data_IF_111562701252
#
_entry.id   IF_111562701252
#
_cell.length_a   1.000
_cell.length_b   1.000
_cell.length_c   1.000
_cell.angle_alpha   90.00
_cell.angle_beta   90.00
_cell.angle_gamma   90.00
#
_symmetry.space_group_name_H-M   'P 1'
#
loop_
_entity.id
_entity.type
_entity.pdbx_description
1 polymer ?
#
# COMPACT_ATOMS: atom_id res chain seq x y z
N UNK A 1 23.83 -1.08 -5.83
CA UNK A 1 22.82 -1.44 -6.58
C UNK A 1 21.86 -2.39 -5.43
N UNK A 2 21.01 -1.98 -4.78
CA UNK A 2 19.96 -2.48 -3.82
C UNK A 2 19.06 -1.62 -4.04
N UNK A 3 18.07 -1.71 -4.95
CA UNK A 3 17.04 -0.68 -5.49
C UNK A 3 16.09 -0.37 -4.59
N UNK A 4 16.62 0.84 -3.78
CA UNK A 4 15.24 1.92 -4.23
C UNK A 4 14.01 1.35 -3.56
N UNK A 5 13.44 1.69 -2.26
CA UNK A 5 11.94 1.83 -1.81
C UNK A 5 11.71 2.93 -1.87
N UNK A 6 11.22 3.91 -3.35
CA UNK A 6 11.04 5.01 -3.81
C UNK A 6 9.51 5.35 -3.02
N UNK A 7 9.95 5.59 -1.86
CA UNK A 7 9.04 6.73 -0.69
C UNK A 7 9.44 8.34 -1.41
N UNK A 8 10.02 8.62 -2.24
CA UNK A 8 10.77 10.22 -2.01
C UNK A 8 10.10 10.71 -3.25
N UNK A 9 9.16 10.44 -4.16
CA UNK A 9 8.52 10.64 -5.99
C UNK A 9 6.86 10.95 -5.47
N UNK A 10 6.01 10.87 -4.27
CA UNK A 10 4.87 10.82 -4.83
C UNK A 10 3.96 12.23 -4.02
N UNK A 11 5.10 12.98 -3.20
CA UNK A 11 4.48 14.15 -2.55
C UNK A 11 4.84 15.26 -3.64
N UNK A 12 5.27 15.37 -4.64
CA UNK A 12 5.23 16.63 -5.43
C UNK A 12 4.20 16.75 -6.67
N UNK A 13 3.59 15.35 -6.65
CA UNK A 13 2.27 15.15 -7.82
C UNK A 13 1.07 15.41 -7.13
N UNK A 14 0.83 15.98 -6.07
CA UNK A 14 -0.57 16.46 -5.00
C UNK A 14 -0.11 17.72 -4.73
N UNK A 15 0.94 19.00 -4.77
CA UNK A 15 0.82 19.82 -4.48
C UNK A 15 0.17 20.50 -5.39
N UNK A 16 -0.12 19.99 -6.50
CA UNK A 16 -0.31 20.90 -8.04
C UNK A 16 -1.78 20.33 -7.86
N UNK A 17 -2.36 19.35 -7.55
CA UNK A 17 -4.10 19.22 -7.58
C UNK A 17 -4.81 20.41 -6.61
N UNK A 18 -4.14 20.91 -5.46
CA UNK A 18 -5.15 21.66 -4.95
C UNK A 18 -5.50 22.93 -5.08
N UNK A 19 -5.05 23.68 -6.70
CA UNK A 19 -5.01 24.47 -7.10
C UNK A 19 -6.73 25.11 -7.31
N UNK A 20 -7.30 23.60 -8.12
CA UNK A 20 -8.11 23.83 -9.42
C UNK A 20 -9.80 23.70 -8.80
N UNK A 21 -10.08 23.23 -7.99
CA UNK A 21 -11.04 22.69 -7.30
C UNK A 21 -12.23 23.21 -5.95
N UNK A 22 -12.11 24.53 -6.56
CA UNK A 22 -13.35 25.13 -5.53
C UNK A 22 -14.59 24.35 -5.93
N UNK A 23 -15.28 23.74 -5.24
CA UNK A 23 -16.20 22.40 -5.03
C UNK A 23 -16.31 21.56 -4.27
N UNK A 24 -16.83 21.91 -2.65
CA UNK A 24 -17.56 21.02 -1.77
C UNK A 24 -17.31 19.50 -2.07
N UNK A 25 -15.72 19.36 -1.95
CA UNK A 25 -15.62 17.53 -1.61
C UNK A 25 -15.25 17.56 -0.11
N UNK A 26 -15.87 16.86 0.41
CA UNK A 26 -15.52 16.63 2.24
C UNK A 26 -13.75 16.50 2.67
N UNK A 27 -13.17 17.34 2.89
CA UNK A 27 -11.55 17.75 2.77
C UNK A 27 -11.41 16.49 3.69
N UNK A 28 -10.90 15.52 2.96
CA UNK A 28 -10.32 14.57 3.70
C UNK A 28 -9.07 14.87 4.69
N UNK A 29 -9.26 14.49 6.17
CA UNK A 29 -8.15 15.71 6.68
C UNK A 29 -6.95 14.54 6.24
N UNK A 30 -5.76 15.09 7.01
CA UNK A 30 -4.81 15.04 6.51
C UNK A 30 -4.58 13.30 6.83
N UNK A 31 -4.96 13.01 8.22
CA UNK A 31 -5.13 12.65 8.93
C UNK A 31 -5.91 11.01 7.89
N UNK A 32 -7.03 11.39 7.18
CA UNK A 32 -7.70 10.60 6.51
C UNK A 32 -6.79 9.95 5.04
N UNK A 33 -6.27 11.16 4.84
CA UNK A 33 -5.45 10.82 3.95
C UNK A 33 -4.21 9.47 3.49
N UNK A 34 -3.51 9.79 4.67
CA UNK A 34 -2.46 9.07 5.44
C UNK A 34 -2.77 7.85 6.09
N UNK A 35 -4.26 7.42 6.39
CA UNK A 35 -4.95 6.21 6.38
C UNK A 35 -4.94 5.54 5.04
N UNK A 36 -5.56 6.58 3.83
CA UNK A 36 -5.82 5.62 2.71
C UNK A 36 -4.38 5.08 1.80
N UNK A 37 -3.29 6.25 2.29
CA UNK A 37 -2.18 5.89 1.71
C UNK A 37 -1.27 4.58 2.36
N UNK A 38 -1.62 4.71 3.55
CA UNK A 38 -1.04 3.23 4.19
C UNK A 38 -1.86 1.55 3.77
N UNK A 39 -3.07 2.22 3.45
CA UNK A 39 -4.12 0.97 3.18
C UNK A 39 -3.82 0.55 1.57
N UNK A 40 -3.53 1.98 1.09
CA UNK A 40 -3.61 1.26 -0.33
C UNK A 40 -1.91 0.54 -0.48
N UNK A 41 -1.46 1.06 0.30
CA UNK A 41 0.80 0.68 -0.30
C UNK A 41 0.65 -0.82 0.65
N UNK A 42 -0.28 -1.11 1.86
CA UNK A 42 -0.38 -2.76 2.41
C UNK A 42 -1.22 -3.61 1.34
N UNK A 43 -2.16 -3.01 0.54
CA UNK A 43 -2.83 -3.47 -0.64
C UNK A 43 -2.15 -3.91 -2.00
N UNK A 44 -1.09 -3.29 -1.84
CA UNK A 44 -0.31 -3.32 -3.03
C UNK A 44 0.80 -4.69 -3.23
N UNK A 45 1.71 -4.67 -1.62
CA UNK A 45 2.31 -5.90 -1.18
C UNK A 45 1.46 -7.10 -1.23
N UNK A 46 0.68 -6.69 -0.34
CA UNK A 46 -0.48 -8.09 -0.32
C UNK A 46 -0.50 -8.83 -1.98
N UNK A 47 -1.07 -8.13 -3.04
CA UNK A 47 -1.03 -8.57 -4.12
C UNK A 47 0.01 -8.99 -5.09
N UNK A 48 0.94 -8.29 -4.50
CA UNK A 48 2.87 -8.55 -5.07
C UNK A 48 3.32 -10.29 -4.11
N UNK A 49 2.61 -10.63 -2.78
CA UNK A 49 2.78 -11.65 -2.32
C UNK A 49 2.07 -12.55 -2.72
N UNK A 50 0.84 -12.29 -3.32
CA UNK A 50 0.27 -13.49 -3.94
C UNK A 50 0.32 -13.94 -5.17
N UNK A 51 1.14 -13.10 -6.05
CA UNK A 51 2.05 -13.35 -7.20
C UNK A 51 2.90 -14.08 -6.84
N UNK A 52 3.66 -14.01 -6.13
CA UNK A 52 4.65 -14.57 -5.66
C UNK A 52 4.53 -15.93 -4.93
N UNK A 53 3.30 -16.57 -4.22
CA UNK A 53 3.46 -17.52 -3.96
C UNK A 53 2.32 -19.02 -5.01
N UNK A 54 1.68 -17.59 -5.77
CA UNK A 54 1.20 -18.20 -7.17
C UNK A 54 2.84 -18.88 -7.94
N UNK A 55 3.25 -18.02 -8.31
CA UNK A 55 5.18 -18.65 -9.03
C UNK A 55 5.52 -19.62 -8.23
N UNK A 56 5.28 -19.27 -6.55
CA UNK A 56 6.49 -20.34 -5.78
C UNK A 56 6.41 -21.92 -5.91
N UNK A 57 6.91 -22.68 -6.49
CA UNK A 57 7.73 -24.13 -6.64
C UNK A 57 8.24 -25.07 -4.69
N UNK A 58 8.73 -23.77 -3.78
CA UNK A 58 9.27 -24.30 -2.94
C UNK A 58 8.56 -24.21 -1.55
N UNK A 59 8.15 -25.74 -1.33
CA UNK A 59 6.61 -25.30 0.09
C UNK A 59 7.29 -24.56 1.08
N UNK A 60 8.21 -24.47 1.75
CA UNK A 60 9.18 -23.67 2.63
C UNK A 60 9.10 -22.48 2.64
N UNK A 61 9.65 -21.97 1.27
CA UNK A 61 9.57 -20.78 1.08
C UNK A 61 7.65 -19.96 0.76
N UNK A 62 6.94 -20.75 -0.03
CA UNK A 62 5.32 -20.45 0.59
C UNK A 62 4.95 -20.17 1.56
N UNK A 63 4.99 -21.74 2.64
CA UNK A 63 4.35 -21.05 3.96
C UNK A 63 4.99 -19.76 4.64
N UNK A 64 6.45 -19.91 3.99
CA UNK A 64 6.90 -18.15 4.84
C UNK A 64 5.79 -17.13 4.06
N UNK A 65 5.61 -16.94 2.66
CA UNK A 65 4.91 -16.30 1.87
C UNK A 65 3.56 -16.25 2.22
N UNK A 66 3.15 -16.98 3.21
CA UNK A 66 1.40 -17.11 3.26
C UNK A 66 1.41 -16.86 4.60
N UNK A 67 2.46 -17.05 5.39
CA UNK A 67 2.85 -15.93 7.05
C UNK A 67 2.57 -14.64 6.74
N UNK A 68 3.57 -14.16 5.90
CA UNK A 68 3.51 -12.30 5.83
C UNK A 68 2.52 -11.77 4.94
N UNK A 69 1.47 -12.96 4.23
CA UNK A 69 0.40 -12.45 3.59
C UNK A 69 -1.12 -12.40 4.49
N UNK A 70 -0.70 -13.24 5.61
CA UNK A 70 -1.81 -12.91 7.22
C UNK A 70 -1.80 -11.86 7.55
N UNK A 71 -0.12 -11.59 7.53
CA UNK A 71 0.35 -10.76 8.48
C UNK A 71 0.16 -9.32 8.05
N UNK A 72 0.17 -9.02 6.74
CA UNK A 72 -0.28 -8.13 5.73
C UNK A 72 -2.48 -7.79 6.06
N UNK A 73 -3.12 -9.13 5.65
CA UNK A 73 -4.13 -9.01 5.97
C UNK A 73 -4.46 -8.57 7.48
N UNK A 74 -4.04 -8.68 8.25
CA UNK A 74 -3.99 -8.32 9.74
C UNK A 74 -4.18 -7.37 9.77
N UNK A 75 -3.24 -6.30 9.48
CA UNK A 75 -3.02 -4.73 9.39
C UNK A 75 -3.87 -4.24 8.43
N UNK A 76 -4.11 -5.16 7.05
CA UNK A 76 -5.85 -4.10 6.72
C UNK A 76 -6.91 -4.24 7.45
N UNK A 77 -6.73 -5.17 8.29
CA UNK A 77 -8.42 -5.78 9.12
C UNK A 77 -8.21 -4.67 9.99
N UNK A 78 -6.74 -3.91 10.71
CA UNK A 78 -7.24 -3.35 11.70
C UNK A 78 -7.16 -1.85 11.32
N UNK A 79 -7.22 -1.29 9.85
CA UNK A 79 -7.25 -0.38 9.31
C UNK A 79 -8.64 0.29 9.37
N UNK A 80 -9.72 -1.34 9.00
CA UNK A 80 -10.75 -0.85 8.20
C UNK A 80 -11.98 -0.51 9.65
#
# INVERSE_FOLDING_TARGET
MARGWESKSVEEQIASAKERHGQSRAKLTPEQMETERKRDSLLLQRTRMLREIEKCQDPRYRATLESGLAYLDSQLAGLA
#
